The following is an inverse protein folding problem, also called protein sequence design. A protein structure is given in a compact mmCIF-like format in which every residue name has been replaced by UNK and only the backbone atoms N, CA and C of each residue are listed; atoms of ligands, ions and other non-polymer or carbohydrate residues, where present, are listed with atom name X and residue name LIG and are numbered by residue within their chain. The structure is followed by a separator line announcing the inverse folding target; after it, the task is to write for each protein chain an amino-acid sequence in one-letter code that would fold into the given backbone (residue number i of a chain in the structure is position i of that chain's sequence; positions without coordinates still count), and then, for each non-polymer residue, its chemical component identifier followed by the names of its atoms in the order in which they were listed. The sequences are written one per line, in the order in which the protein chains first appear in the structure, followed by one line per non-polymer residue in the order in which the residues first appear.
data_IF_995299659942
#
_entry.id   IF_995299659942
#
_cell.length_a   1.000
_cell.length_b   1.000
_cell.length_c   1.000
_cell.angle_alpha   90.00
_cell.angle_beta   90.00
_cell.angle_gamma   90.00
#
_symmetry.space_group_name_H-M   'P 1'
#
loop_
_entity.id
_entity.type
_entity.pdbx_description
1 polymer ?
#
# COMPACT_ATOMS: atom_id res chain seq x y z
N UNK A 1 -7.62 -11.46 5.20
CA UNK A 1 -7.55 -10.90 3.69
C UNK A 1 -8.70 -10.06 4.18
N UNK A 2 -8.91 -8.48 3.85
CA UNK A 2 -10.50 -8.20 3.83
C UNK A 2 -10.50 -8.03 1.90
N UNK A 3 -11.76 -8.13 2.00
CA UNK A 3 -12.17 -7.55 0.17
C UNK A 3 -12.81 -6.16 0.02
N UNK A 4 -13.42 -5.67 -0.79
CA UNK A 4 -13.74 -4.25 -1.12
C UNK A 4 -15.60 -4.50 -0.71
N UNK A 5 -16.08 -5.71 -0.38
CA UNK A 5 -17.06 -5.54 0.15
C UNK A 5 -17.09 -5.51 1.70
N UNK A 6 -16.24 -6.03 2.24
CA UNK A 6 -16.20 -6.33 4.04
C UNK A 6 -15.27 -5.00 4.27
N UNK A 7 -14.87 -4.09 3.92
CA UNK A 7 -13.93 -2.97 3.86
C UNK A 7 -15.11 -1.62 4.59
N UNK A 8 -14.74 -1.57 5.61
CA UNK A 8 -15.93 -0.48 5.98
C UNK A 8 -14.58 0.38 6.56
N UNK A 9 -15.26 1.64 7.01
CA UNK A 9 -14.69 3.70 7.22
C UNK A 9 -13.72 2.84 8.84
N UNK A 10 -14.75 2.02 9.32
CA UNK A 10 -14.16 1.49 10.89
C UNK A 10 -12.84 1.02 11.21
N UNK A 11 -12.36 0.53 9.83
CA UNK A 11 -11.48 -0.45 9.57
C UNK A 11 -9.90 0.74 8.85
N UNK A 12 -10.43 2.04 9.25
CA UNK A 12 -9.01 3.09 9.05
C UNK A 12 -9.02 3.95 10.44
N UNK A 13 -7.85 3.91 10.19
CA UNK A 13 -7.16 4.54 11.92
C UNK A 13 -7.57 6.06 11.14
N UNK A 14 -7.32 6.89 12.37
CA UNK A 14 -7.72 8.29 12.58
C UNK A 14 -5.67 8.27 12.37
N UNK A 15 -5.08 8.11 11.49
CA UNK A 15 -3.58 8.60 10.83
C UNK A 15 -3.27 8.30 9.58
N UNK A 16 -2.21 8.96 9.05
CA UNK A 16 -1.92 9.44 7.67
C UNK A 16 -1.98 8.11 6.98
N UNK A 17 -2.19 7.61 6.51
CA UNK A 17 -2.15 6.21 5.75
C UNK A 17 -1.80 5.87 4.54
N UNK A 18 -0.36 5.25 4.41
CA UNK A 18 0.37 4.80 3.55
C UNK A 18 -0.76 3.54 2.32
N UNK A 19 -1.12 3.61 1.41
CA UNK A 19 -1.52 2.69 0.13
C UNK A 19 -0.90 2.16 -0.35
N UNK A 20 -0.88 0.75 -0.66
CA UNK A 20 -0.07 0.63 -1.66
C UNK A 20 -0.30 -0.58 -1.98
N UNK A 21 -0.32 -0.34 -3.32
CA UNK A 21 -0.53 -1.79 -4.33
C UNK A 21 -0.01 -2.05 -4.81
N UNK A 22 0.07 -3.48 -4.87
CA UNK A 22 1.02 -4.52 -5.11
C UNK A 22 0.53 -5.70 -5.84
N UNK A 23 1.57 -6.82 -6.14
CA UNK A 23 1.38 -8.38 -6.51
C UNK A 23 2.62 -8.95 -6.08
N UNK A 24 2.43 -10.22 -5.65
CA UNK A 24 3.46 -11.51 -5.82
C UNK A 24 4.51 -11.45 -7.02
N UNK A 25 3.71 -11.22 -8.04
CA UNK A 25 4.03 -11.12 -9.64
C UNK A 25 5.14 -10.36 -10.23
N UNK A 26 5.03 -9.57 -9.29
CA UNK A 26 5.74 -8.20 -9.93
C UNK A 26 6.98 -8.05 -9.21
N UNK A 27 7.55 -7.49 -10.39
CA UNK A 27 9.36 -7.62 -10.19
C UNK A 27 9.70 -6.11 -9.30
N UNK A 28 8.77 -4.39 -9.71
CA UNK A 28 9.54 -4.08 -9.25
C UNK A 28 8.64 -3.38 -7.95
N UNK A 29 7.95 -4.16 -7.35
CA UNK A 29 6.99 -4.41 -6.14
C UNK A 29 8.25 -5.08 -5.04
N UNK A 30 9.16 -6.01 -5.84
CA UNK A 30 10.17 -6.88 -4.86
C UNK A 30 10.65 -5.49 -3.98
N UNK A 31 11.69 -4.93 -5.51
CA UNK A 31 12.39 -3.52 -5.37
C UNK A 31 12.35 -2.46 -4.13
N UNK A 32 10.46 -2.28 -3.70
CA UNK A 32 10.65 -1.27 -3.21
C UNK A 32 10.20 -2.09 -2.03
N UNK A 33 9.98 -2.92 -1.74
CA UNK A 33 9.54 -3.68 -0.69
C UNK A 33 10.07 -3.24 0.75
N UNK A 34 11.66 -3.37 1.11
CA UNK A 34 12.63 -2.69 2.20
C UNK A 34 11.72 -1.44 2.21
N UNK A 35 11.92 -0.55 1.60
CA UNK A 35 11.19 0.36 1.87
C UNK A 35 10.08 0.62 2.58
N UNK A 36 8.95 -0.19 2.09
CA UNK A 36 7.73 0.32 2.86
C UNK A 36 8.24 -0.69 4.39
N UNK A 37 9.05 -1.94 3.91
CA UNK A 37 9.11 -2.49 5.85
C UNK A 37 9.64 -1.34 6.55
N UNK A 38 10.56 -0.47 5.93
CA UNK A 38 11.07 1.20 6.78
C UNK A 38 9.98 1.65 7.25
N UNK A 39 8.92 1.92 6.41
CA UNK A 39 7.99 3.24 6.61
C UNK A 39 7.08 2.51 7.91
N UNK A 40 6.77 1.00 7.79
CA UNK A 40 5.82 0.91 8.49
C UNK A 40 6.23 0.63 10.18
N UNK A 41 7.81 0.83 10.12
CA UNK A 41 7.94 1.03 12.07
C UNK A 41 7.60 2.30 12.14
N UNK A 42 7.47 3.09 11.59
CA UNK A 42 6.77 4.61 11.87
C UNK A 42 5.23 4.25 12.71
N UNK A 43 4.95 4.49 13.86
CA UNK A 43 3.86 4.10 14.59
C UNK A 43 2.98 5.25 13.98
N UNK A 44 3.31 6.72 13.66
CA UNK A 44 2.04 7.59 13.28
C UNK A 44 1.25 7.70 11.91
N UNK A 45 1.86 6.29 11.30
CA UNK A 45 1.55 5.99 9.93
C UNK A 45 0.56 5.08 9.92
N UNK A 46 -0.45 4.83 9.16
CA UNK A 46 -0.83 3.39 8.87
C UNK A 46 -0.53 2.78 7.98
N UNK A 47 -0.18 1.50 7.36
CA UNK A 47 0.31 0.79 6.15
C UNK A 47 -1.34 -0.19 5.61
N UNK A 48 -1.97 0.17 4.30
CA UNK A 48 -2.54 -0.87 4.04
C UNK A 48 -2.06 -0.96 2.37
N UNK A 49 -2.23 -2.60 2.32
CA UNK A 49 -2.00 -3.02 0.99
C UNK A 49 -3.13 -3.40 0.25
N UNK A 50 -3.13 -3.17 -0.93
CA UNK A 50 -4.05 -3.45 -1.90
C UNK A 50 -3.59 -4.55 -2.66
N UNK A 51 -3.41 -6.16 -2.41
CA UNK A 51 -3.22 -6.85 -3.39
C UNK A 51 -3.89 -7.25 -4.54
N UNK A 52 -2.92 -6.85 -5.78
CA UNK A 52 -3.66 -7.03 -7.00
C UNK A 52 -3.44 -7.56 -7.86
N UNK A 53 -4.64 -8.36 -8.38
CA UNK A 53 -4.85 -9.44 -9.72
C UNK A 53 -4.00 -11.10 -9.41
N UNK A 54 -3.94 -11.03 -7.72
CA UNK A 54 -2.80 -11.97 -7.26
C UNK A 54 -3.49 -13.24 -6.52
N UNK A 55 -3.30 -14.36 -6.85
CA UNK A 55 -3.23 -15.96 -5.96
C UNK A 55 -3.02 -15.65 -4.20
N UNK A 56 -4.10 -15.34 -3.48
CA UNK A 56 -3.78 -15.65 -1.94
C UNK A 56 -2.66 -16.05 -1.41
N UNK A 57 -2.49 -17.48 -1.69
CA UNK A 57 -1.87 -18.21 -1.50
C UNK A 57 -0.18 -17.62 -1.25
N UNK A 58 0.08 -16.99 -2.87
CA UNK A 58 0.93 -16.82 -3.22
C UNK A 58 1.42 -15.48 -2.77
N UNK A 59 0.54 -14.39 -2.37
CA UNK A 59 0.76 -12.90 -1.83
C UNK A 59 1.22 -13.67 -0.37
N UNK A 60 0.61 -14.38 0.11
CA UNK A 60 0.93 -14.46 1.84
C UNK A 60 2.30 -15.29 1.79
N UNK A 61 2.75 -16.30 1.53
CA UNK A 61 3.95 -16.59 0.77
C UNK A 61 4.81 -15.95 1.14
N UNK A 62 5.21 -15.18 0.15
CA UNK A 62 5.67 -13.82 -0.99
C UNK A 62 5.75 -12.77 0.08
N UNK A 63 4.81 -12.50 1.17
CA UNK A 63 5.15 -11.63 2.75
C UNK A 63 5.38 -12.45 3.98
N UNK A 64 5.55 -13.77 3.93
CA UNK A 64 5.75 -14.74 4.54
C UNK A 64 7.84 -14.45 4.99
N UNK A 65 7.81 -14.65 3.69
CA UNK A 65 9.51 -14.63 3.17
C UNK A 65 9.95 -13.31 3.14
N UNK A 66 9.16 -11.89 2.78
CA UNK A 66 10.00 -10.73 2.91
C UNK A 66 9.41 -9.84 3.72
N UNK A 67 8.84 -10.43 4.80
CA UNK A 67 7.87 -9.27 5.85
C UNK A 67 6.68 -8.58 5.62
N UNK A 68 5.72 -8.68 6.50
CA UNK A 68 4.80 -7.98 5.74
C UNK A 68 4.43 -6.43 6.50
N UNK A 69 4.44 -5.48 5.96
CA UNK A 69 4.12 -3.97 6.22
C UNK A 69 3.08 -3.58 6.63
N UNK A 70 2.22 -4.00 6.08
CA UNK A 70 0.53 -4.00 5.96
C UNK A 70 0.09 -4.12 7.05
N UNK A 71 -0.95 -2.94 7.81
CA UNK A 71 -2.05 -3.80 9.11
C UNK A 71 -2.80 -4.27 8.31
N UNK A 72 -3.56 -3.76 7.13
CA UNK A 72 -4.47 -4.60 6.52
C UNK A 72 -4.14 -4.91 5.03
N UNK A 73 -4.81 -5.81 4.62
CA UNK A 73 -4.36 -6.05 3.34
C UNK A 73 -6.02 -6.49 2.27
N UNK A 74 -6.24 -5.78 1.00
CA UNK A 74 -7.66 -5.63 0.85
C UNK A 74 -6.85 -6.71 -0.50
N UNK A 75 -7.83 -7.88 -0.88
CA UNK A 75 -7.98 -8.47 -2.00
C UNK A 75 -8.72 -7.73 -3.15
N UNK A 76 -8.10 -7.49 -4.41
CA UNK A 76 -8.62 -7.25 -5.51
C UNK A 76 -8.37 -7.92 -6.51
N UNK A 77 -8.78 -8.73 -6.47
CA UNK A 77 -8.34 -10.22 -7.07
C UNK A 77 -9.03 -9.85 -9.14
N UNK A 78 -9.87 -9.08 -9.18
CA UNK A 78 -10.65 -8.59 -10.42
C UNK A 78 -9.59 -6.96 -11.05
N UNK A 79 -9.20 -6.52 -9.87
CA UNK A 79 -8.97 -5.23 -9.97
C UNK A 79 -9.43 -3.79 -10.10
N UNK A 80 -10.82 -4.52 -10.00
CA UNK A 80 -11.88 -3.09 -9.63
C UNK A 80 -11.68 -2.40 -8.68
N UNK A 81 -11.27 -2.72 -7.59
CA UNK A 81 -10.79 -1.47 -6.74
C UNK A 81 -9.71 -0.26 -6.99
N UNK A 82 -8.68 -1.13 -7.62
CA UNK A 82 -7.75 -0.55 -8.56
C UNK A 82 -8.02 0.18 -9.33
N UNK A 83 -8.93 -0.17 -10.29
CA UNK A 83 -9.33 0.73 -11.49
C UNK A 83 -10.52 2.19 -10.85
N UNK A 84 -11.11 1.44 -9.78
CA UNK A 84 -11.92 2.65 -8.97
C UNK A 84 -10.54 4.09 -8.24
N UNK A 85 -9.33 3.39 -7.84
CA UNK A 85 -8.27 4.62 -7.57
C UNK A 85 -7.89 4.75 -8.88
N UNK A 86 -7.55 4.50 -10.18
CA UNK A 86 -7.24 5.21 -10.90
C UNK A 86 -5.87 4.51 -11.42
N UNK A 87 -5.52 2.85 -10.74
CA UNK A 87 -4.49 2.70 -10.99
C UNK A 87 -3.94 2.38 -11.99
N UNK A 88 -3.00 2.51 -12.82
CA UNK A 88 -2.65 1.73 -14.15
C UNK A 88 -1.80 0.68 -14.37
N UNK A 89 -1.32 0.39 -13.09
CA UNK A 89 -0.26 -1.23 -12.80
C UNK A 89 0.31 -1.32 -11.40
N UNK A 90 0.84 -2.14 -10.97
CA UNK A 90 1.84 -1.86 -9.90
C UNK A 90 3.08 -1.64 -10.23
N UNK A 91 4.12 -1.53 -9.08
CA UNK A 91 3.53 -0.87 -7.71
C UNK A 91 3.13 0.68 -8.20
N UNK A 92 1.86 1.18 -7.24
CA UNK A 92 1.83 2.42 -6.97
C UNK A 92 1.49 2.66 -5.12
N UNK A 93 1.94 4.11 -5.04
CA UNK A 93 1.95 3.92 -3.70
C UNK A 93 1.00 5.20 -3.37
N UNK A 94 -0.16 5.50 -2.26
CA UNK A 94 -1.11 6.66 -2.42
C UNK A 94 -0.78 7.08 -0.60
N UNK A 95 -0.69 8.30 -0.36
CA UNK A 95 -0.97 8.62 1.29
C UNK A 95 -2.18 9.06 1.03
N UNK A 96 -3.24 8.67 2.09
CA UNK A 96 -4.38 9.42 2.66
C UNK A 96 -4.31 10.65 3.66
N UNK A 97 -4.94 11.57 3.77
CA UNK A 97 -5.28 12.23 5.38
C UNK A 97 -5.74 11.35 6.13
N UNK A 98 -5.97 11.81 7.56
CA UNK A 98 -6.70 11.06 8.29
C UNK A 98 -8.26 10.65 8.20
N UNK A 99 -8.96 11.40 7.17
CA UNK A 99 -10.15 11.41 6.85
C UNK A 99 -10.54 10.97 5.46
N UNK A 100 -8.69 9.51 4.98
CA UNK A 100 -9.14 9.22 4.19
C UNK A 100 -8.96 9.63 2.49
N UNK A 101 -8.89 11.36 2.56
CA UNK A 101 -8.45 11.87 1.27
C UNK A 101 -6.84 11.85 0.74
N UNK A 102 -6.87 11.08 -0.57
CA UNK A 102 -5.84 11.41 -1.13
C UNK A 102 -4.91 13.06 -1.38
N UNK A 103 -3.69 13.19 -0.53
CA UNK A 103 -2.55 13.80 -0.71
C UNK A 103 -1.77 13.58 -1.66
N UNK A 104 -1.63 12.29 -2.38
CA UNK A 104 -0.04 12.13 -3.04
C UNK A 104 -0.22 10.59 -3.70
N UNK A 105 -0.03 10.89 -4.70
CA UNK A 105 0.15 9.32 -5.86
C UNK A 105 1.29 9.40 -6.19
N UNK A 106 2.08 8.51 -6.04
CA UNK A 106 3.49 7.87 -6.99
C UNK A 106 3.43 6.56 -7.70
N UNK A 107 3.44 6.80 -8.89
CA UNK A 107 3.45 5.72 -9.98
C UNK A 107 4.72 4.89 -10.08
N UNK A 108 5.08 3.38 -9.55
CA UNK A 108 5.91 2.92 -9.64
C UNK A 108 6.84 2.59 -8.52
N UNK A 109 7.74 2.23 -8.51
CA UNK A 109 8.88 1.63 -7.45
C UNK A 109 9.02 2.87 -5.94
N UNK A 110 8.67 3.00 -5.08
CA UNK A 110 9.16 4.06 -4.32
C UNK A 110 11.14 3.84 -3.77
N UNK A 111 11.55 4.93 -3.49
CA UNK A 111 13.23 4.94 -3.14
C UNK A 111 12.87 6.04 -1.79
N UNK A 112 14.20 5.55 -1.48
CA UNK A 112 14.83 6.66 -0.72
C UNK A 112 14.45 7.95 -0.88
N UNK A 113 14.86 8.82 -1.75
CA UNK A 113 14.92 9.76 -2.47
C UNK A 113 13.32 10.26 -2.32
N UNK A 114 12.81 9.39 -3.18
CA UNK A 114 10.85 9.78 -3.19
C UNK A 114 10.39 9.75 -1.67
N UNK A 115 10.82 9.04 -1.05
CA UNK A 115 10.22 9.24 0.66
C UNK A 115 10.62 10.50 1.19
N UNK A 116 12.26 10.70 1.13
CA UNK A 116 12.63 12.04 1.59
C UNK A 116 12.32 13.44 1.04
N UNK A 117 12.00 13.32 -0.15
CA UNK A 117 11.83 14.42 -0.52
C UNK A 117 10.30 14.73 -0.93
N UNK A 118 9.29 13.79 -1.05
CA UNK A 118 8.28 13.96 -1.44
C UNK A 118 7.20 13.44 -0.53
N UNK A 119 7.38 12.27 0.46
CA UNK A 119 6.77 11.63 0.83
C UNK A 119 6.77 12.09 2.69
N UNK A 120 7.88 12.27 2.93
CA UNK A 120 8.31 12.37 4.30
C UNK A 120 7.28 13.96 4.97
N UNK A 121 7.55 15.61 3.80
CA UNK A 121 6.80 15.86 4.27
C UNK A 121 5.75 15.98 4.24
N UNK A 122 5.03 15.12 3.69
CA UNK A 122 3.09 14.95 3.31
C UNK A 122 2.72 14.43 4.84
N UNK A 123 3.94 13.42 5.02
CA UNK A 123 4.12 12.12 6.27
C UNK A 123 3.87 13.33 7.40
N UNK A 124 4.31 14.19 7.67
CA UNK A 124 4.82 15.10 8.93
C UNK A 124 3.82 16.24 8.89
N UNK A 125 3.17 16.38 7.95
CA UNK A 125 1.51 17.55 8.28
C UNK A 125 0.94 17.09 9.38
#
# INVERSE_FOLDING_TARGET
LYTKETLTNSNFLEKKTILNVWASWCLECEREHSYLIQLSKNKDIDMIGINYKDESSEAMGWLSMRGNPYRIIIKDSIGDLSLDLGVYGVPETYILDKNQVIQYKHIGPINNQIIQEEMLPILSE
#
